data_IF_457881306123
#
_entry.id   IF_457881306123
#
_cell.length_a   1.000
_cell.length_b   1.000
_cell.length_c   1.000
_cell.angle_alpha   90.00
_cell.angle_beta   90.00
_cell.angle_gamma   90.00
#
_symmetry.space_group_name_H-M   'P 1'
#
loop_
_entity.id
_entity.type
_entity.pdbx_description
1 polymer ?
#
# COMPACT_ATOMS: atom_id res chain seq x y z
N UNK A 1 27.96 -17.58 -37.89
CA UNK A 1 27.05 -16.72 -37.88
C UNK A 1 25.65 -16.31 -37.81
N UNK A 2 24.91 -16.71 -37.21
CA UNK A 2 23.23 -16.59 -37.12
C UNK A 2 22.83 -16.15 -36.29
N UNK A 3 21.59 -15.21 -36.63
CA UNK A 3 20.99 -13.77 -36.18
C UNK A 3 20.24 -13.98 -35.30
N UNK A 4 20.41 -12.44 -34.29
CA UNK A 4 20.11 -12.77 -33.06
C UNK A 4 18.13 -12.99 -32.78
N UNK A 5 17.75 -13.92 -32.18
CA UNK A 5 16.44 -13.63 -31.93
C UNK A 5 16.20 -12.55 -30.73
N UNK A 6 15.78 -11.53 -31.09
CA UNK A 6 15.30 -10.60 -29.98
C UNK A 6 13.87 -11.69 -29.50
N UNK A 7 13.93 -11.79 -28.21
CA UNK A 7 12.85 -11.94 -27.40
C UNK A 7 12.12 -11.04 -27.02
N UNK A 8 10.93 -11.16 -27.79
CA UNK A 8 10.06 -10.66 -27.27
C UNK A 8 9.24 -11.30 -25.83
N UNK A 9 9.78 -10.34 -24.81
CA UNK A 9 8.86 -10.75 -23.32
C UNK A 9 7.81 -9.73 -23.72
N UNK A 10 7.21 -11.11 -23.96
CA UNK A 10 5.33 -9.89 -23.71
C UNK A 10 5.20 -10.59 -22.30
N UNK A 11 5.37 -9.61 -21.29
CA UNK A 11 5.02 -9.60 -20.27
C UNK A 11 3.70 -9.56 -20.06
N UNK A 12 2.89 -10.48 -19.86
CA UNK A 12 1.15 -10.21 -19.75
C UNK A 12 1.15 -9.38 -18.63
N UNK A 13 0.02 -8.32 -18.76
CA UNK A 13 -0.12 -7.62 -17.31
C UNK A 13 -0.42 -8.03 -16.12
N UNK A 14 -1.20 -9.53 -16.13
CA UNK A 14 -1.29 -9.76 -14.83
C UNK A 14 -0.30 -11.34 -14.45
N UNK A 15 0.77 -11.42 -15.16
CA UNK A 15 2.10 -12.25 -14.28
C UNK A 15 2.30 -12.39 -12.83
N UNK A 16 1.99 -13.22 -11.91
CA UNK A 16 2.25 -13.07 -10.97
C UNK A 16 3.84 -14.31 -10.91
N UNK A 17 4.86 -13.38 -10.26
CA UNK A 17 5.89 -14.32 -9.33
C UNK A 17 5.68 -14.92 -8.13
N UNK A 18 6.07 -15.92 -7.89
CA UNK A 18 6.17 -16.03 -6.36
C UNK A 18 8.02 -16.08 -6.55
N UNK A 19 8.27 -15.50 -5.05
CA UNK A 19 9.55 -15.66 -4.62
C UNK A 19 9.92 -15.48 -3.38
N UNK A 20 10.72 -16.57 -2.95
CA UNK A 20 10.98 -16.71 -1.53
C UNK A 20 12.14 -15.56 -1.05
N UNK A 21 11.24 -14.88 0.37
CA UNK A 21 12.23 -14.07 1.05
C UNK A 21 12.17 -14.24 2.52
N UNK A 22 12.55 -14.09 3.50
CA UNK A 22 13.04 -14.11 4.65
C UNK A 22 11.94 -15.63 5.21
N UNK A 23 12.35 -16.80 4.43
CA UNK A 23 12.05 -18.04 4.47
C UNK A 23 9.92 -18.01 4.13
N UNK A 24 9.45 -16.81 3.46
CA UNK A 24 8.33 -17.13 3.22
C UNK A 24 7.83 -16.78 2.02
N UNK A 25 6.91 -17.18 1.06
CA UNK A 25 6.78 -16.81 -0.38
C UNK A 25 5.83 -15.70 -0.46
N UNK A 26 6.60 -14.70 -1.31
CA UNK A 26 5.69 -13.17 -1.64
C UNK A 26 5.44 -13.63 -3.21
N UNK A 27 3.77 -13.21 -3.31
CA UNK A 27 3.55 -13.01 -4.87
C UNK A 27 3.82 -11.53 -5.28
N UNK A 28 4.27 -11.70 -6.48
CA UNK A 28 5.06 -10.18 -7.18
C UNK A 28 4.03 -10.14 -8.20
N UNK A 29 3.24 -9.67 -8.32
CA UNK A 29 2.77 -8.84 -9.91
C UNK A 29 3.54 -8.61 -11.15
N UNK A 30 3.03 -7.49 -12.13
CA UNK A 30 3.70 -7.10 -12.57
C UNK A 30 3.47 -5.24 -12.37
N UNK A 31 5.06 -4.99 -12.57
CA UNK A 31 5.21 -3.14 -12.31
C UNK A 31 4.79 -2.65 -13.85
N UNK A 32 3.37 -1.93 -13.58
CA UNK A 32 2.69 -1.38 -15.05
C UNK A 32 2.44 0.01 -14.81
N UNK A 33 2.45 0.45 -15.97
CA UNK A 33 2.15 1.88 -16.04
C UNK A 33 1.11 2.85 -15.08
N UNK A 34 0.00 2.35 -14.30
CA UNK A 34 -0.70 2.62 -13.56
C UNK A 34 0.39 3.29 -11.82
N UNK A 35 1.57 2.36 -12.02
CA UNK A 35 2.21 2.51 -11.38
C UNK A 35 3.29 3.90 -11.09
N UNK A 36 3.48 4.52 -12.05
CA UNK A 36 4.69 4.88 -12.53
C UNK A 36 4.69 6.32 -11.59
N UNK A 37 5.16 7.19 -11.13
CA UNK A 37 4.97 8.22 -10.69
C UNK A 37 4.11 9.48 -11.70
N UNK A 38 5.12 9.84 -13.03
CA UNK A 38 4.36 10.74 -13.52
C UNK A 38 2.60 10.07 -13.99
N UNK A 39 1.69 9.12 -13.86
CA UNK A 39 0.82 8.63 -14.00
C UNK A 39 -0.03 9.17 -12.80
N UNK A 40 0.61 9.55 -11.93
CA UNK A 40 -0.46 9.56 -10.60
C UNK A 40 -0.46 11.00 -9.87
N UNK A 41 -1.57 11.18 -9.40
CA UNK A 41 -2.13 12.79 -8.97
C UNK A 41 -0.60 13.29 -8.15
N UNK A 42 -0.71 14.29 -8.78
CA UNK A 42 0.23 15.20 -8.16
C UNK A 42 0.09 16.38 -7.23
N UNK A 43 0.62 17.03 -5.74
CA UNK A 43 0.60 18.12 -5.43
C UNK A 43 1.59 18.78 -5.48
N UNK A 44 1.39 20.07 -5.52
CA UNK A 44 2.19 21.08 -6.11
C UNK A 44 3.18 20.89 -7.53
N UNK A 45 2.51 19.66 -8.22
CA UNK A 45 3.24 19.55 -9.53
C UNK A 45 4.63 18.47 -9.12
N UNK A 46 4.86 17.91 -8.12
CA UNK A 46 6.09 17.07 -7.89
C UNK A 46 6.04 15.85 -7.23
N UNK A 47 4.71 15.78 -6.26
CA UNK A 47 4.88 14.79 -5.32
C UNK A 47 3.55 14.31 -5.31
N UNK A 48 3.64 12.46 -5.44
CA UNK A 48 2.48 11.78 -5.78
C UNK A 48 1.76 12.00 -4.69
N UNK A 49 0.59 11.88 -4.58
CA UNK A 49 -0.83 12.28 -3.31
C UNK A 49 -0.97 10.77 -3.68
N UNK A 50 -1.25 9.71 -2.62
CA UNK A 50 -2.07 8.89 -2.88
C UNK A 50 -2.15 7.90 -4.13
N UNK A 51 -0.50 7.75 -4.10
CA UNK A 51 -0.38 6.87 -5.29
C UNK A 51 -0.71 5.66 -5.38
N UNK A 52 -1.48 5.34 -6.66
CA UNK A 52 -1.55 3.81 -6.86
C UNK A 52 -0.37 2.74 -6.81
N UNK A 53 -0.19 2.50 -5.75
CA UNK A 53 1.23 1.57 -5.71
C UNK A 53 0.81 0.16 -6.17
N UNK A 54 1.83 -0.67 -6.55
CA UNK A 54 1.75 -1.57 -6.79
C UNK A 54 1.30 -2.48 -5.95
N UNK A 55 0.91 -3.87 -6.15
CA UNK A 55 0.71 -5.16 -5.23
C UNK A 55 1.71 -4.90 -3.88
N UNK A 56 1.70 -5.07 -2.96
CA UNK A 56 3.05 -5.70 -2.03
C UNK A 56 4.18 -4.95 -1.88
N UNK A 57 3.45 -3.35 -2.54
CA UNK A 57 4.81 -2.19 -2.37
C UNK A 57 5.86 -1.96 -1.42
N UNK A 58 5.17 -2.66 -0.11
CA UNK A 58 5.55 -2.11 1.41
C UNK A 58 6.51 -3.55 1.98
N UNK A 59 6.37 -4.58 0.90
CA UNK A 59 6.59 -5.88 1.55
C UNK A 59 7.75 -6.91 0.72
N UNK A 60 7.90 -5.77 -0.45
CA UNK A 60 8.63 -6.52 -1.88
C UNK A 60 9.82 -5.89 -1.38
N UNK A 61 10.92 -6.83 -1.46
CA UNK A 61 12.16 -6.62 -1.09
C UNK A 61 13.24 -6.00 -2.50
N UNK A 62 13.99 -4.98 -2.20
CA UNK A 62 14.38 -4.18 -3.17
C UNK A 62 15.61 -4.50 -3.92
N UNK A 63 15.80 -6.06 -3.51
CA UNK A 63 16.88 -6.88 -4.62
C UNK A 63 16.09 -7.63 -5.47
N UNK A 64 14.67 -7.67 -5.57
CA UNK A 64 14.05 -8.38 -6.15
C UNK A 64 13.21 -7.69 -6.85
N UNK A 65 12.78 -6.10 -6.73
CA UNK A 65 11.74 -5.54 -7.40
C UNK A 65 12.09 -5.19 -8.82
N UNK A 66 11.56 -4.70 -9.71
CA UNK A 66 11.79 -4.85 -11.07
C UNK A 66 12.72 -2.97 -11.04
N UNK A 67 13.39 -3.36 -12.11
CA UNK A 67 14.67 -2.77 -12.37
C UNK A 67 14.05 -1.18 -12.13
N UNK A 68 12.55 -1.33 -13.04
CA UNK A 68 12.16 0.45 -13.17
C UNK A 68 11.59 0.83 -12.25
N UNK A 69 10.62 0.25 -11.33
CA UNK A 69 9.99 0.17 -10.30
C UNK A 69 10.96 1.17 -9.30
N UNK A 70 12.48 0.41 -8.92
CA UNK A 70 13.28 1.01 -8.45
C UNK A 70 13.76 2.50 -8.57
N UNK A 71 14.05 2.34 -9.85
CA UNK A 71 14.26 3.49 -10.80
C UNK A 71 13.28 4.89 -10.81
N UNK A 72 11.91 4.24 -10.49
CA UNK A 72 10.86 5.43 -10.20
C UNK A 72 10.58 5.70 -8.82
N UNK A 73 10.71 4.84 -7.86
CA UNK A 73 10.16 5.03 -6.71
C UNK A 73 11.28 5.16 -5.34
N UNK A 74 12.65 5.10 -6.15
CA UNK A 74 14.29 5.13 -5.21
C UNK A 74 13.86 6.67 -4.72
N UNK A 75 13.91 7.01 -3.48
CA UNK A 75 14.24 8.18 -2.62
C UNK A 75 13.35 9.21 -3.46
N UNK A 76 12.39 8.73 -4.17
CA UNK A 76 11.05 9.95 -4.49
C UNK A 76 10.27 9.76 -3.12
N UNK A 77 10.17 10.82 -2.44
CA UNK A 77 8.90 10.85 -1.53
C UNK A 77 7.50 11.36 -1.55
N UNK A 78 6.18 10.58 -1.43
CA UNK A 78 5.49 10.43 -1.82
C UNK A 78 4.38 10.60 -0.20
N UNK A 79 2.91 11.15 -0.47
CA UNK A 79 2.31 11.41 0.21
C UNK A 79 0.80 10.63 0.38
N UNK A 80 0.93 9.69 1.69
CA UNK A 80 -0.63 9.15 1.56
C UNK A 80 -1.52 10.07 3.03
N UNK A 81 -2.51 10.10 2.23
CA UNK A 81 -3.56 10.41 3.09
C UNK A 81 -4.49 9.52 4.24
N UNK A 82 -5.15 9.86 4.89
CA UNK A 82 -6.18 8.74 5.50
C UNK A 82 -7.18 9.96 6.32
N UNK A 83 -8.35 9.55 6.01
CA UNK A 83 -9.55 10.26 6.63
C UNK A 83 -9.94 9.47 7.86
N UNK A 84 -10.43 10.33 8.63
CA UNK A 84 -11.34 9.90 9.81
C UNK A 84 -12.25 8.49 9.33
N UNK A 85 -13.12 8.79 8.85
CA UNK A 85 -14.30 7.73 7.77
C UNK A 85 -13.35 6.83 6.90
N UNK A 86 -12.38 6.32 6.93
CA UNK A 86 -11.29 5.13 6.62
C UNK A 86 -11.11 4.71 7.73
N UNK A 87 -10.25 5.44 8.50
CA UNK A 87 -10.41 4.62 10.13
C UNK A 87 -11.06 3.87 10.74
N UNK A 88 -12.07 3.88 10.65
CA UNK A 88 -13.50 3.62 11.30
C UNK A 88 -14.06 2.60 10.43
N UNK A 89 -13.82 2.06 9.03
CA UNK A 89 -14.19 1.43 8.52
C UNK A 89 -13.44 0.11 8.21
N UNK A 90 -11.43 0.49 9.12
CA UNK A 90 -10.63 -0.13 9.09
C UNK A 90 -10.88 -1.18 10.75
N UNK A 91 -10.87 0.06 11.45
CA UNK A 91 -11.44 -0.70 12.76
C UNK A 91 -12.54 -1.70 12.80
N UNK A 92 -13.67 -1.41 12.20
CA UNK A 92 -14.98 -2.21 11.81
C UNK A 92 -14.43 -3.59 11.28
N UNK A 93 -13.76 -3.29 10.31
CA UNK A 93 -13.30 -4.60 9.35
C UNK A 93 -12.68 -5.68 10.27
N UNK A 94 -11.40 -5.62 10.89
CA UNK A 94 -10.51 -5.73 11.66
C UNK A 94 -11.61 -6.76 12.99
N UNK A 95 -12.67 -6.11 13.40
CA UNK A 95 -13.56 -6.27 14.48
C UNK A 95 -14.28 -7.75 13.65
N UNK A 96 -14.60 -7.44 12.63
CA UNK A 96 -14.93 -8.93 11.78
C UNK A 96 -14.46 -9.71 11.73
N UNK A 97 -13.25 -9.68 11.32
CA UNK A 97 -12.11 -10.27 11.13
C UNK A 97 -12.10 -11.55 12.42
N UNK A 98 -11.56 -10.48 13.70
CA UNK A 98 -11.55 -11.64 14.88
C UNK A 98 -12.66 -12.16 15.46
N UNK A 99 -13.99 -11.90 14.92
CA UNK A 99 -14.94 -12.48 15.09
C UNK A 99 -14.75 -13.80 14.09
N UNK A 100 -14.91 -13.29 13.14
CA UNK A 100 -15.03 -15.20 12.19
C UNK A 100 -14.15 -15.94 12.43
N UNK A 101 -12.46 -15.51 13.00
CA UNK A 101 -11.82 -16.21 13.40
C UNK A 101 -11.74 -16.52 14.92
N UNK A 102 -12.63 -16.02 15.54
CA UNK A 102 -13.12 -16.41 16.92
C UNK A 102 -11.49 -16.34 18.14
N UNK A 103 -10.71 -15.13 17.71
CA UNK A 103 -9.69 -14.90 18.66
C UNK A 103 -9.93 -14.16 19.64
N UNK A 104 -9.01 -13.99 20.27
CA UNK A 104 -8.85 -13.30 21.77
C UNK A 104 -9.21 -11.42 21.65
N UNK A 105 -8.92 -11.21 20.45
CA UNK A 105 -9.17 -9.57 20.34
C UNK A 105 -10.74 -9.40 19.90
N UNK A 106 -11.81 -10.23 20.04
CA UNK A 106 -13.07 -9.95 20.04
C UNK A 106 -13.67 -9.22 20.85
N UNK A 107 -14.42 -7.83 20.68
CA UNK A 107 -15.34 -7.14 21.45
C UNK A 107 -16.51 -6.58 21.53
N UNK A 108 -17.19 -6.56 22.34
CA UNK A 108 -18.75 -6.06 22.09
C UNK A 108 -18.63 -5.12 21.30
N UNK A 109 -20.06 -5.36 20.85
CA UNK A 109 -20.34 -4.23 20.05
C UNK A 109 -20.33 -2.78 20.87
N UNK A 110 -20.65 -2.66 21.86
CA UNK A 110 -20.72 -1.51 22.89
C UNK A 110 -19.14 -1.14 23.29
N UNK A 111 -18.45 -1.69 23.19
CA UNK A 111 -17.12 -1.99 23.90
C UNK A 111 -16.33 -0.86 22.33
N UNK A 112 -16.52 -1.80 21.19
CA UNK A 112 -16.18 -1.10 20.01
C UNK A 112 -16.67 0.12 19.79
N UNK A 113 -18.19 0.92 20.05
CA UNK A 113 -18.24 2.27 19.65
C UNK A 113 -17.63 2.78 21.24
N UNK A 114 -17.63 2.46 22.33
CA UNK A 114 -16.77 3.13 22.89
C UNK A 114 -15.19 3.41 22.42
N UNK A 115 -14.93 2.65 22.02
CA UNK A 115 -13.53 2.30 21.42
C UNK A 115 -13.45 3.58 19.95
N UNK A 116 -14.65 3.58 19.54
CA UNK A 116 -14.83 4.23 17.98
C UNK A 116 -14.94 5.72 18.34
N UNK A 117 -15.46 6.03 20.01
CA UNK A 117 -15.69 7.26 20.42
C UNK A 117 -14.18 8.09 20.70
N UNK A 118 -13.87 6.98 21.42
CA UNK A 118 -12.16 7.62 21.96
C UNK A 118 -11.09 7.96 21.25
N UNK A 119 -11.22 7.20 19.95
CA UNK A 119 -10.13 7.30 18.87
C UNK A 119 -10.74 8.28 17.90
N UNK A 120 -11.99 8.71 17.82
CA UNK A 120 -12.37 9.91 17.30
C UNK A 120 -11.99 11.29 18.08
N UNK A 121 -12.27 11.08 19.37
CA UNK A 121 -11.75 12.45 20.17
C UNK A 121 -10.20 12.45 19.90
N UNK A 122 -9.61 11.48 20.14
CA UNK A 122 -7.80 11.61 19.62
C UNK A 122 -7.51 12.23 18.75
N UNK A 123 -8.48 11.84 17.30
CA UNK A 123 -8.12 11.82 16.25
C UNK A 123 -8.25 13.66 15.46
N UNK A 124 -9.34 13.94 16.06
CA UNK A 124 -9.55 15.13 15.60
C UNK A 124 -8.74 16.27 16.79
N UNK A 125 -8.25 15.58 17.73
CA UNK A 125 -7.28 16.55 18.58
C UNK A 125 -5.97 16.87 18.07
N UNK A 126 -5.72 15.79 17.56
CA UNK A 126 -4.14 15.42 16.65
C UNK A 126 -4.04 16.25 15.09
N UNK A 127 -5.16 15.49 14.50
CA UNK A 127 -5.98 16.46 13.39
C UNK A 127 -6.71 17.04 13.33
N UNK A 128 -7.31 18.53 13.24
CA UNK A 128 -8.44 19.43 13.26
C UNK A 128 -9.04 18.80 11.89
N UNK A 129 -8.31 18.97 11.58
CA UNK A 129 -9.38 19.18 9.94
C UNK A 129 -9.77 17.28 9.06
N UNK A 130 -9.63 17.22 10.00
CA UNK A 130 -9.61 15.26 9.84
C UNK A 130 -8.93 14.64 9.16
N UNK A 131 -7.64 14.73 8.84
CA UNK A 131 -7.34 14.36 7.83
C UNK A 131 -5.89 13.97 8.27
N UNK A 132 -5.31 12.96 8.04
CA UNK A 132 -3.80 13.12 8.67
C UNK A 132 -2.95 12.23 6.89
N UNK A 133 -1.89 13.43 7.01
CA UNK A 133 -0.90 12.71 6.24
C UNK A 133 0.54 12.65 6.54
N UNK A 134 0.78 11.55 5.97
CA UNK A 134 2.08 10.69 5.87
C UNK A 134 2.93 10.98 4.76
N UNK A 135 4.38 11.58 5.12
CA UNK A 135 5.30 11.28 3.85
C UNK A 135 5.79 9.45 4.18
N UNK A 136 6.28 9.23 3.18
CA UNK A 136 6.50 7.61 2.87
C UNK A 136 7.95 7.91 1.79
N UNK A 137 8.25 7.53 1.65
CA UNK A 137 9.97 6.82 0.57
C UNK A 137 10.09 5.84 0.56
N UNK A 138 10.23 5.55 -0.79
CA UNK A 138 11.03 3.85 -0.64
C UNK A 138 12.89 3.80 -0.65
N UNK A 139 13.58 3.35 0.37
CA UNK A 139 15.16 3.10 0.82
C UNK A 139 15.31 1.73 1.13
#
# INVERSE_FOLDING_TARGET
MTPGQRYHVTSSPNQRRRILFLDEYIEVDTYQPAHWPENQQLVAGRYPINPTLRRYFDKTPNDVRESLETEHWWDLPFITSRDWESCIENIKSNQVHHREEADNYVISDDELETKIQADKLLWFAEWPEGVRYDIRCLD
#
